data_IF_878954394591
#
_entry.id   IF_878954394591
#
_cell.length_a   1.000
_cell.length_b   1.000
_cell.length_c   1.000
_cell.angle_alpha   90.00
_cell.angle_beta   90.00
_cell.angle_gamma   90.00
#
_symmetry.space_group_name_H-M   'P 1'
#
loop_
_entity.id
_entity.type
_entity.pdbx_description
1 polymer ?
#
# COMPACT_ATOMS: atom_id res chain seq x y z
N UNK A 1 -1.89 -2.29 -81.82
CA UNK A 1 -2.76 -2.56 -81.16
C UNK A 1 -2.70 -3.70 -80.01
N UNK A 2 -2.34 -3.84 -78.95
CA UNK A 2 -2.69 -4.75 -77.80
C UNK A 2 -2.69 -3.81 -76.88
N UNK A 3 -4.35 -3.78 -76.85
CA UNK A 3 -4.81 -3.04 -75.66
C UNK A 3 -6.33 -3.62 -75.02
N UNK A 4 -6.69 -5.11 -75.30
CA UNK A 4 -8.10 -5.47 -75.49
C UNK A 4 -7.80 -6.75 -74.94
N UNK A 5 -6.92 -7.19 -74.42
CA UNK A 5 -6.83 -8.85 -73.63
C UNK A 5 -6.59 -8.65 -71.96
N UNK A 6 -6.52 -7.14 -71.40
CA UNK A 6 -6.87 -7.04 -70.16
C UNK A 6 -8.21 -6.63 -68.95
N UNK A 7 -8.68 -6.17 -70.59
CA UNK A 7 -10.29 -6.18 -70.37
C UNK A 7 -11.34 -7.21 -70.23
N UNK A 8 -11.04 -8.21 -70.91
CA UNK A 8 -11.38 -9.58 -71.54
C UNK A 8 -11.31 -10.40 -69.68
N UNK A 9 -10.19 -10.40 -69.55
CA UNK A 9 -10.06 -11.08 -68.33
C UNK A 9 -11.21 -10.84 -67.12
N UNK A 10 -10.90 -9.23 -66.64
CA UNK A 10 -12.38 -8.57 -65.70
C UNK A 10 -13.29 -8.94 -65.82
N UNK A 11 -13.89 -9.30 -67.17
CA UNK A 11 -15.50 -10.19 -67.32
C UNK A 11 -16.14 -11.73 -67.48
N UNK A 12 -14.62 -12.32 -66.59
CA UNK A 12 -14.82 -13.57 -66.61
C UNK A 12 -15.63 -13.79 -64.88
N UNK A 13 -16.73 -14.77 -64.81
CA UNK A 13 -17.54 -15.07 -63.57
C UNK A 13 -16.37 -15.46 -62.35
N UNK A 14 -15.72 -15.89 -62.86
CA UNK A 14 -14.32 -16.56 -62.23
C UNK A 14 -13.38 -15.48 -61.04
N UNK A 15 -13.44 -14.71 -61.93
CA UNK A 15 -12.77 -13.16 -61.14
C UNK A 15 -14.09 -12.21 -59.92
N UNK A 16 -15.32 -12.35 -60.28
CA UNK A 16 -16.24 -11.87 -59.14
C UNK A 16 -16.24 -12.75 -58.17
N UNK A 17 -15.89 -14.20 -57.77
CA UNK A 17 -15.87 -15.47 -56.98
C UNK A 17 -14.50 -14.67 -56.27
N UNK A 18 -13.10 -14.50 -56.66
CA UNK A 18 -12.49 -13.81 -56.01
C UNK A 18 -12.22 -12.93 -54.94
N UNK A 19 -12.96 -11.42 -55.76
CA UNK A 19 -13.53 -10.22 -55.06
C UNK A 19 -14.04 -10.75 -53.81
N UNK A 20 -15.04 -11.31 -53.96
CA UNK A 20 -16.43 -11.43 -53.13
C UNK A 20 -15.49 -11.90 -51.58
N UNK A 21 -14.49 -13.09 -52.36
CA UNK A 21 -13.83 -13.60 -50.67
C UNK A 21 -12.80 -12.65 -50.45
N UNK A 22 -12.05 -11.77 -50.98
CA UNK A 22 -11.31 -10.83 -50.37
C UNK A 22 -12.11 -9.70 -49.90
N UNK A 23 -13.27 -9.46 -49.98
CA UNK A 23 -14.12 -9.02 -49.42
C UNK A 23 -14.18 -9.36 -48.23
N UNK A 24 -15.04 -10.35 -48.22
CA UNK A 24 -15.23 -11.17 -46.87
C UNK A 24 -14.28 -11.65 -45.81
N UNK A 25 -12.57 -11.79 -46.65
CA UNK A 25 -11.87 -11.55 -45.76
C UNK A 25 -11.05 -10.31 -44.72
N UNK A 26 -11.59 -8.99 -45.69
CA UNK A 26 -11.54 -7.49 -45.46
C UNK A 26 -12.53 -7.46 -44.24
N UNK A 27 -13.41 -7.68 -44.43
CA UNK A 27 -15.03 -7.69 -43.30
C UNK A 27 -14.36 -8.25 -41.70
N UNK A 28 -13.89 -9.18 -42.51
CA UNK A 28 -13.72 -10.50 -40.96
C UNK A 28 -12.03 -10.06 -40.50
N UNK A 29 -11.48 -9.50 -41.22
CA UNK A 29 -10.49 -8.45 -40.49
C UNK A 29 -10.41 -7.37 -39.74
N UNK A 30 -11.54 -6.26 -40.65
CA UNK A 30 -11.74 -5.33 -39.45
C UNK A 30 -12.71 -5.47 -38.05
N UNK A 31 -13.67 -6.39 -38.40
CA UNK A 31 -14.30 -7.06 -37.11
C UNK A 31 -13.47 -7.47 -36.30
N UNK A 32 -12.66 -8.65 -36.29
CA UNK A 32 -11.45 -9.17 -35.78
C UNK A 32 -10.50 -8.16 -34.95
N UNK A 33 -9.81 -7.36 -35.57
CA UNK A 33 -9.12 -5.67 -35.14
C UNK A 33 -10.29 -5.08 -34.15
N UNK A 34 -11.58 -5.25 -34.34
CA UNK A 34 -12.30 -4.14 -33.18
C UNK A 34 -12.38 -5.12 -31.94
N UNK A 35 -12.78 -6.54 -32.35
CA UNK A 35 -13.00 -7.24 -30.96
C UNK A 35 -11.66 -7.86 -30.16
N UNK A 36 -10.86 -8.14 -30.96
CA UNK A 36 -9.68 -7.99 -30.14
C UNK A 36 -9.24 -6.66 -29.18
N UNK A 37 -9.04 -5.61 -29.95
CA UNK A 37 -8.71 -4.64 -29.71
C UNK A 37 -9.59 -3.71 -27.80
N UNK A 38 -11.13 -4.52 -28.04
CA UNK A 38 -11.87 -4.69 -26.97
C UNK A 38 -11.75 -5.32 -25.98
N UNK A 39 -11.27 -6.54 -26.54
CA UNK A 39 -10.74 -7.84 -25.36
C UNK A 39 -9.92 -7.44 -24.83
N UNK A 40 -8.60 -7.09 -25.72
CA UNK A 40 -7.43 -6.22 -24.83
C UNK A 40 -7.30 -5.26 -23.77
N UNK A 41 -8.60 -4.30 -24.04
CA UNK A 41 -8.99 -3.32 -23.00
C UNK A 41 -9.47 -4.07 -21.69
N UNK A 42 -10.44 -4.46 -22.02
CA UNK A 42 -11.00 -5.49 -20.99
C UNK A 42 -9.79 -6.30 -19.82
N UNK A 43 -9.26 -7.07 -20.91
CA UNK A 43 -8.07 -7.69 -19.84
C UNK A 43 -7.41 -6.96 -19.24
N UNK A 44 -6.61 -6.07 -20.09
CA UNK A 44 -6.17 -5.21 -19.05
C UNK A 44 -5.97 -4.41 -18.03
N UNK A 45 -7.55 -3.98 -18.03
CA UNK A 45 -8.23 -3.45 -16.84
C UNK A 45 -8.49 -4.36 -15.92
N UNK A 46 -8.75 -5.69 -15.68
CA UNK A 46 -8.68 -6.93 -15.16
C UNK A 46 -7.28 -6.97 -14.57
N UNK A 47 -6.37 -7.04 -15.10
CA UNK A 47 -5.26 -7.13 -14.62
C UNK A 47 -4.73 -5.63 -13.72
N UNK A 48 -5.02 -4.71 -14.15
CA UNK A 48 -5.09 -3.40 -12.98
C UNK A 48 -5.95 -3.65 -11.73
N UNK A 49 -6.94 -4.29 -11.93
CA UNK A 49 -7.95 -4.28 -10.72
C UNK A 49 -7.41 -5.35 -9.60
N UNK A 50 -6.88 -6.39 -10.67
CA UNK A 50 -6.35 -7.50 -9.52
C UNK A 50 -4.67 -6.83 -9.15
N UNK A 51 -4.31 -6.44 -9.55
CA UNK A 51 -2.52 -6.08 -9.07
C UNK A 51 -2.83 -4.70 -7.90
N UNK A 52 -3.71 -3.95 -7.82
CA UNK A 52 -4.34 -2.86 -6.95
C UNK A 52 -5.11 -3.76 -6.38
N UNK A 53 -6.29 -4.59 -6.07
CA UNK A 53 -6.61 -5.52 -4.87
C UNK A 53 -5.70 -5.96 -4.13
N UNK A 54 -4.58 -6.86 -5.22
CA UNK A 54 -3.41 -7.52 -4.36
C UNK A 54 -3.02 -6.60 -3.31
N UNK A 55 -2.23 -5.26 -4.03
CA UNK A 55 -1.47 -4.26 -3.32
C UNK A 55 -2.23 -3.90 -2.10
N UNK A 56 -3.50 -3.51 -1.73
CA UNK A 56 -4.15 -2.93 -0.97
C UNK A 56 -4.14 -4.24 -0.07
N UNK A 57 -4.89 -5.22 0.08
CA UNK A 57 -4.15 -6.68 0.44
C UNK A 57 -3.25 -6.81 1.52
N UNK A 58 -2.02 -6.49 1.01
CA UNK A 58 -0.87 -6.51 1.27
C UNK A 58 -0.36 -5.24 2.07
N UNK A 59 -0.36 -3.95 1.98
CA UNK A 59 -0.63 -2.93 2.71
C UNK A 59 -1.58 -3.04 4.11
N UNK A 60 -2.69 -3.11 3.86
CA UNK A 60 -4.14 -4.30 5.00
C UNK A 60 -3.74 -4.92 5.83
N UNK A 61 -2.79 -5.66 5.35
CA UNK A 61 -2.59 -7.13 6.60
C UNK A 61 -1.40 -6.42 6.98
N UNK A 62 -0.38 -5.89 6.66
CA UNK A 62 0.93 -5.03 7.20
C UNK A 62 0.04 -4.16 8.52
N UNK A 63 -1.05 -3.24 7.50
CA UNK A 63 -1.15 -2.32 8.91
C UNK A 63 -2.05 -2.67 10.20
N UNK A 64 -2.69 -3.98 9.86
CA UNK A 64 -3.59 -5.03 10.89
C UNK A 64 -2.66 -5.42 11.55
N UNK A 65 -1.52 -6.29 11.28
CA UNK A 65 -0.72 -6.97 12.36
C UNK A 65 0.41 -5.92 12.73
N UNK A 66 0.72 -5.12 12.51
CA UNK A 66 1.00 -3.50 13.18
C UNK A 66 0.24 -3.22 14.79
N UNK A 67 -1.27 -2.65 13.90
CA UNK A 67 -2.09 -2.45 14.94
C UNK A 67 -2.34 -3.57 15.61
N UNK A 68 -2.53 -4.58 15.43
CA UNK A 68 -2.74 -6.16 16.47
C UNK A 68 -1.65 -6.02 17.56
N UNK A 69 -0.12 -6.14 17.28
CA UNK A 69 0.56 -6.43 17.64
C UNK A 69 0.84 -5.12 18.88
N UNK A 70 0.54 -4.30 18.66
CA UNK A 70 0.97 -2.75 19.52
C UNK A 70 -0.44 -2.44 20.41
N UNK A 71 -1.73 -3.15 19.99
CA UNK A 71 -2.94 -3.56 21.01
C UNK A 71 -2.42 -4.07 22.17
N UNK A 72 -1.96 -5.13 21.93
CA UNK A 72 -1.87 -6.24 23.10
C UNK A 72 -0.73 -6.37 24.40
N UNK A 73 -0.32 -5.40 24.64
CA UNK A 73 0.62 -5.37 25.60
C UNK A 73 0.45 -4.30 26.31
N UNK A 74 0.37 -4.14 27.58
CA UNK A 74 0.80 -2.88 28.66
C UNK A 74 2.25 -2.77 28.46
N UNK A 75 2.63 -1.89 28.27
CA UNK A 75 4.08 -1.01 27.93
C UNK A 75 4.63 -0.54 29.82
N UNK A 76 5.42 -1.01 30.20
CA UNK A 76 5.95 -0.24 31.48
C UNK A 76 7.16 0.33 31.12
N UNK A 77 7.49 1.66 32.04
CA UNK A 77 8.12 2.30 31.69
C UNK A 77 9.61 2.14 33.26
N UNK A 78 10.33 1.55 32.48
CA UNK A 78 11.95 1.14 33.56
C UNK A 78 12.48 2.28 33.68
N UNK A 79 13.31 3.42 34.79
CA UNK A 79 13.85 3.73 34.79
C UNK A 79 15.39 3.32 35.34
N UNK A 80 15.90 3.43 34.41
CA UNK A 80 17.35 2.75 34.37
C UNK A 80 18.21 3.91 34.83
N UNK A 81 19.59 4.33 35.22
CA UNK A 81 20.87 5.01 35.62
C UNK A 81 21.24 5.51 34.46
N UNK A 82 21.40 4.70 32.88
CA UNK A 82 21.21 5.03 31.66
C UNK A 82 20.22 5.72 30.90
N UNK A 83 19.51 5.68 31.50
CA UNK A 83 18.32 6.39 31.00
C UNK A 83 16.86 5.50 31.08
N UNK A 84 15.49 6.24 30.57
CA UNK A 84 14.35 5.17 30.86
C UNK A 84 14.01 4.26 29.78
N UNK A 85 13.91 3.47 30.06
CA UNK A 85 13.48 2.18 28.98
C UNK A 85 11.99 1.73 28.64
N UNK A 86 11.46 1.26 27.84
CA UNK A 86 10.12 0.73 27.68
C UNK A 86 10.03 -0.88 27.76
N UNK A 87 9.61 -1.63 28.54
CA UNK A 87 9.24 -3.21 28.82
C UNK A 87 7.92 -3.54 28.48
N UNK A 88 7.64 -4.74 28.85
CA UNK A 88 6.39 -5.29 28.77
C UNK A 88 5.80 -5.49 27.10
N UNK A 89 6.38 -5.65 25.97
CA UNK A 89 5.93 -6.01 24.99
C UNK A 89 6.44 -7.20 24.75
N UNK A 90 5.54 -8.78 25.61
CA UNK A 90 6.22 -10.07 25.56
C UNK A 90 5.75 -10.61 24.64
N UNK A 91 4.45 -10.15 24.40
CA UNK A 91 3.71 -11.32 23.04
C UNK A 91 4.15 -10.37 22.09
N UNK A 92 4.37 -9.88 21.70
CA UNK A 92 3.77 -8.50 19.98
C UNK A 92 5.69 -8.77 19.67
N UNK A 93 5.75 -9.11 18.61
CA UNK A 93 6.76 -9.81 17.80
C UNK A 93 7.42 -8.13 17.24
N UNK A 94 6.68 -7.34 16.36
CA UNK A 94 6.45 -5.90 15.94
C UNK A 94 7.06 -4.85 17.74
N UNK A 95 6.31 -5.30 18.04
CA UNK A 95 6.06 -4.25 19.19
C UNK A 95 7.30 -4.27 20.28
N UNK A 96 8.15 -5.61 20.39
CA UNK A 96 8.97 -5.85 21.01
C UNK A 96 10.26 -5.36 20.58
N UNK A 97 10.46 -5.39 19.17
CA UNK A 97 11.14 -5.06 18.51
C UNK A 97 11.58 -3.37 18.57
N UNK A 98 10.30 -2.92 18.24
CA UNK A 98 10.35 -1.30 18.12
C UNK A 98 10.37 -0.61 18.97
N UNK A 99 10.09 -0.96 20.58
CA UNK A 99 10.03 -0.17 21.66
C UNK A 99 11.86 -0.91 22.37
N UNK A 100 12.47 -1.81 21.85
CA UNK A 100 13.60 -2.00 21.97
C UNK A 100 14.60 -1.21 21.42
N UNK A 101 14.39 -0.62 19.90
CA UNK A 101 15.19 0.26 19.04
C UNK A 101 14.91 1.61 19.71
N UNK A 102 13.45 1.71 19.39
CA UNK A 102 13.18 3.60 19.42
C UNK A 102 12.90 3.92 20.48
N UNK A 103 12.35 3.11 21.74
CA UNK A 103 11.94 3.23 22.82
C UNK A 103 12.43 4.76 24.06
N UNK A 104 13.96 4.11 23.72
CA UNK A 104 14.76 5.12 24.82
C UNK A 104 14.56 6.42 23.69
N UNK A 105 14.51 6.68 22.47
CA UNK A 105 14.97 7.64 21.95
C UNK A 105 13.50 8.66 22.00
N UNK A 106 12.34 8.43 21.82
CA UNK A 106 11.19 8.26 21.79
C UNK A 106 10.76 8.97 23.28
N UNK A 107 11.17 8.22 24.40
CA UNK A 107 11.20 8.67 25.63
C UNK A 107 11.87 9.70 25.66
N UNK A 108 13.37 10.45 25.67
CA UNK A 108 14.22 11.69 25.46
C UNK A 108 13.04 12.97 24.71
N UNK A 109 12.44 12.57 23.77
CA UNK A 109 12.16 13.32 22.45
C UNK A 109 10.56 13.70 23.50
N UNK A 110 10.29 13.18 23.96
CA UNK A 110 9.04 13.28 25.05
C UNK A 110 8.98 13.91 26.65
N UNK A 111 10.44 14.03 27.18
CA UNK A 111 10.78 14.84 27.95
C UNK A 111 11.13 15.85 27.80
N UNK A 112 11.46 16.49 26.71
CA UNK A 112 11.04 17.75 26.21
C UNK A 112 9.98 18.24 25.27
N UNK A 113 9.03 17.47 25.18
CA UNK A 113 7.67 18.13 24.40
C UNK A 113 7.86 17.74 22.66
N UNK A 114 8.82 16.93 22.04
CA UNK A 114 9.03 16.63 20.82
C UNK A 114 8.44 15.73 20.53
N UNK A 115 7.48 15.75 19.22
CA UNK A 115 7.92 14.23 18.58
C UNK A 115 8.80 13.68 18.32
N UNK A 116 8.74 12.55 17.83
CA UNK A 116 9.54 11.45 17.28
C UNK A 116 9.18 11.22 15.80
N UNK A 117 10.21 11.36 14.73
CA UNK A 117 10.12 10.71 13.88
C UNK A 117 10.91 9.62 13.57
N UNK A 118 11.04 8.71 13.18
CA UNK A 118 12.12 8.12 12.20
C UNK A 118 12.48 8.24 11.46
N UNK A 119 13.88 8.60 11.40
CA UNK A 119 14.16 9.37 10.10
C UNK A 119 14.54 8.20 8.94
N UNK A 120 14.41 7.05 9.74
CA UNK A 120 14.70 5.92 8.65
C UNK A 120 13.59 5.46 7.92
N UNK A 121 13.15 5.17 7.47
CA UNK A 121 11.57 4.04 6.72
C UNK A 121 11.80 2.70 7.50
N UNK A 122 10.59 2.47 7.93
CA UNK A 122 10.67 1.27 8.69
C UNK A 122 10.40 0.19 7.62
N UNK A 123 10.54 -1.05 7.68
CA UNK A 123 10.48 -1.41 6.39
C UNK A 123 9.72 -3.18 7.09
N UNK A 124 8.51 -3.06 6.12
CA UNK A 124 7.84 -4.57 6.78
C UNK A 124 7.79 -6.03 5.72
N UNK A 125 8.30 -6.65 5.90
CA UNK A 125 8.35 -8.04 4.39
C UNK A 125 6.70 -8.62 4.76
N UNK A 126 5.75 -8.31 3.93
CA UNK A 126 4.50 -9.16 3.31
C UNK A 126 4.62 -10.13 2.16
N UNK A 127 5.14 -11.29 2.57
CA UNK A 127 5.64 -12.55 1.82
C UNK A 127 6.29 -12.12 0.68
N UNK A 128 6.11 -12.30 -0.53
CA UNK A 128 6.76 -11.14 -1.19
C UNK A 128 7.25 -9.59 -1.85
N UNK A 129 6.48 -9.21 -0.93
CA UNK A 129 6.49 -7.91 -0.80
C UNK A 129 6.52 -6.93 -0.17
N UNK A 130 7.29 -5.81 -0.14
CA UNK A 130 7.89 -4.56 1.04
C UNK A 130 7.10 -3.96 1.17
N UNK A 131 6.49 -3.69 1.94
CA UNK A 131 5.87 -2.49 2.45
C UNK A 131 6.38 -1.21 3.88
N UNK A 132 7.22 -0.10 3.07
CA UNK A 132 7.67 0.80 3.70
C UNK A 132 6.65 1.66 4.84
N UNK A 133 7.09 1.97 5.58
CA UNK A 133 6.34 2.64 6.82
C UNK A 133 6.98 3.78 6.95
N UNK A 134 6.56 5.06 7.53
CA UNK A 134 6.77 6.20 8.08
C UNK A 134 6.32 6.66 9.78
N UNK A 135 7.38 6.51 10.34
CA UNK A 135 6.37 6.39 11.80
C UNK A 135 6.56 7.91 12.40
N UNK A 136 5.75 8.55 12.79
CA UNK A 136 5.23 9.26 14.11
C UNK A 136 4.92 9.03 15.00
N UNK A 137 5.63 9.57 16.14
CA UNK A 137 5.17 9.28 17.60
C UNK A 137 4.87 10.84 18.21
N UNK A 138 3.98 11.14 18.81
CA UNK A 138 3.59 12.51 19.31
C UNK A 138 4.31 12.38 20.98
N UNK A 139 4.31 13.86 21.50
CA UNK A 139 4.49 13.83 23.15
C UNK A 139 4.14 12.93 23.51
N UNK A 140 2.56 12.86 23.48
CA UNK A 140 1.43 11.81 24.30
C UNK A 140 1.45 10.29 23.76
N UNK A 141 2.49 9.82 23.22
CA UNK A 141 2.73 8.77 23.31
C UNK A 141 1.82 8.36 21.60
N UNK A 142 0.91 8.68 21.24
CA UNK A 142 0.00 8.42 20.23
C UNK A 142 1.20 8.10 18.89
N UNK A 143 0.64 7.14 18.07
CA UNK A 143 1.59 6.51 16.82
C UNK A 143 0.59 6.65 15.69
N UNK A 144 1.99 7.48 14.95
CA UNK A 144 0.95 7.31 13.30
C UNK A 144 2.04 6.77 12.76
N UNK A 145 1.57 5.59 11.65
CA UNK A 145 2.24 4.93 10.78
C UNK A 145 2.11 5.13 9.38
N UNK A 146 2.25 5.57 8.68
CA UNK A 146 1.78 5.64 7.04
C UNK A 146 2.53 4.82 6.64
N UNK A 147 2.00 3.64 5.69
CA UNK A 147 1.82 2.43 4.85
C UNK A 147 2.47 2.90 3.72
N UNK A 148 2.93 2.03 2.78
CA UNK A 148 2.96 2.33 0.94
C UNK A 148 3.37 1.37 0.59
N UNK A 149 3.76 0.66 -0.56
CA UNK A 149 4.06 -0.71 -0.90
C UNK A 149 5.74 0.38 -2.35
N UNK A 150 5.17 1.47 -2.31
CA UNK A 150 6.35 2.53 -2.99
C UNK A 150 7.03 3.30 -2.10
N UNK A 151 8.00 3.24 -1.31
CA UNK A 151 9.27 4.01 -1.00
C UNK A 151 8.77 5.48 -1.13
N UNK A 152 8.60 6.36 -2.01
CA UNK A 152 8.29 7.24 -2.62
C UNK A 152 7.34 8.15 -1.78
N UNK A 153 5.98 7.13 -1.00
CA UNK A 153 4.54 7.45 -0.58
C UNK A 153 3.83 8.39 -1.65
N UNK A 154 3.89 7.86 -2.69
CA UNK A 154 3.33 8.96 -4.40
C UNK A 154 1.66 9.54 -3.58
N UNK A 155 1.29 10.27 -3.09
CA UNK A 155 0.25 10.73 -2.65
C UNK A 155 -0.87 10.16 -3.20
N UNK A 156 -0.81 9.88 -4.61
CA UNK A 156 -2.04 9.44 -5.29
C UNK A 156 -2.09 7.85 -5.48
N UNK A 157 -0.99 7.20 -4.48
CA UNK A 157 -1.58 6.05 -4.42
C UNK A 157 -2.15 5.42 -3.91
N UNK A 158 -3.58 4.70 -4.43
CA UNK A 158 -4.77 4.25 -4.29
C UNK A 158 -4.77 2.85 -2.83
N UNK A 159 -3.57 2.57 -2.61
CA UNK A 159 -3.25 1.70 -1.38
C UNK A 159 -2.51 2.08 -0.11
N UNK A 160 -2.45 3.21 -0.22
CA UNK A 160 -1.37 4.08 0.98
C UNK A 160 -2.77 3.49 2.31
N UNK A 161 -1.98 3.54 3.72
CA UNK A 161 -2.62 3.20 4.17
C UNK A 161 -2.32 4.05 5.91
N UNK A 162 -2.66 4.45 6.47
CA UNK A 162 -2.72 5.44 7.74
C UNK A 162 -2.93 4.41 9.13
N UNK A 163 -1.83 3.53 10.30
CA UNK A 163 -2.39 2.96 11.36
C UNK A 163 -2.19 4.32 12.33
N UNK A 164 -3.34 4.27 13.04
CA UNK A 164 -3.14 5.51 14.01
C UNK A 164 -3.62 4.53 15.74
N UNK A 165 -2.31 4.97 16.50
CA UNK A 165 -2.21 4.15 17.66
C UNK A 165 -2.91 4.95 18.80
N UNK A 166 -3.70 5.22 19.61
CA UNK A 166 -4.36 5.92 20.80
C UNK A 166 -3.46 5.60 22.06
N UNK A 167 -2.77 6.12 22.64
CA UNK A 167 -2.10 5.95 23.90
C UNK A 167 -3.07 5.95 24.95
N UNK A 168 -3.21 5.10 25.79
CA UNK A 168 -3.37 4.87 26.73
C UNK A 168 -2.58 4.84 28.11
N UNK A 169 -2.27 6.34 28.72
CA UNK A 169 -1.20 6.72 29.67
C UNK A 169 -1.81 6.42 31.16
N UNK A 170 -0.51 5.47 32.14
CA UNK A 170 -0.84 5.30 33.36
C UNK A 170 0.02 6.35 34.23
N UNK A 171 -0.24 7.14 35.18
CA UNK A 171 0.46 7.37 35.95
C UNK A 171 0.41 7.36 37.31
N UNK A 172 1.50 7.55 38.15
CA UNK A 172 1.48 7.32 39.51
C UNK A 172 0.72 8.81 40.09
N UNK A 173 1.29 8.71 41.89
CA UNK A 173 0.49 9.69 42.40
C UNK A 173 1.32 10.92 42.39
N UNK A 174 2.58 10.69 42.30
CA UNK A 174 3.28 12.26 41.82
C UNK A 174 3.55 12.53 40.22
N UNK A 175 2.28 12.47 39.72
CA UNK A 175 2.06 12.27 38.33
C UNK A 175 2.93 12.22 37.44
N UNK A 176 4.44 10.72 37.46
CA UNK A 176 5.20 10.33 36.56
C UNK A 176 4.52 9.27 35.76
N UNK A 177 4.83 9.14 34.57
CA UNK A 177 3.97 8.83 33.71
C UNK A 177 4.82 6.91 34.20
N UNK A 178 4.58 5.77 34.37
CA UNK A 178 4.86 4.81 34.76
C UNK A 178 4.20 3.32 34.10
N UNK A 179 3.39 3.55 33.21
CA UNK A 179 3.05 2.40 32.37
C UNK A 179 1.98 3.08 31.13
N UNK A 180 1.65 2.68 29.72
CA UNK A 180 0.65 2.76 29.04
C UNK A 180 0.90 1.68 28.19
N UNK A 181 -0.60 1.55 27.24
CA UNK A 181 -1.22 0.75 26.61
C UNK A 181 -1.56 1.41 25.39
N UNK A 182 -1.96 0.85 24.12
CA UNK A 182 -2.59 1.38 23.18
C UNK A 182 -4.09 0.90 23.26
N UNK A 183 -4.80 1.77 22.35
CA UNK A 183 -6.15 1.79 22.06
C UNK A 183 -6.35 0.91 20.77
N UNK A 184 -7.47 0.03 20.69
CA UNK A 184 -7.61 -0.63 19.19
C UNK A 184 -7.20 0.65 17.80
N UNK A 185 -5.96 -0.06 17.56
CA UNK A 185 -5.84 0.28 15.82
C UNK A 185 -6.42 1.07 15.40
N UNK A 186 -6.86 2.13 14.67
CA UNK A 186 -7.73 2.63 13.61
C UNK A 186 -6.83 3.02 12.34
N UNK A 187 -7.14 2.27 11.40
CA UNK A 187 -6.60 1.86 10.45
C UNK A 187 -7.56 2.75 9.20
N UNK A 188 -7.23 3.42 8.38
CA UNK A 188 -7.44 4.62 7.53
C UNK A 188 -7.07 4.62 5.89
N UNK A 189 -7.70 4.68 4.93
CA UNK A 189 -7.08 4.76 4.05
C UNK A 189 -6.51 6.26 3.47
N UNK A 190 -4.90 6.04 3.24
CA UNK A 190 -4.44 7.67 3.03
C UNK A 190 -5.26 8.53 1.71
N UNK A 191 -6.49 8.93 2.00
CA UNK A 191 -6.98 9.69 0.59
C UNK A 191 -6.27 11.03 0.76
N UNK A 192 -5.95 11.51 -0.49
CA UNK A 192 -5.54 12.44 -0.64
C UNK A 192 -6.30 14.28 0.17
N UNK A 193 -7.64 13.57 0.39
CA UNK A 193 -8.17 15.00 1.04
C UNK A 193 -8.47 14.58 2.62
N UNK A 194 -7.12 14.02 3.13
CA UNK A 194 -7.32 14.45 4.88
C UNK A 194 -6.45 14.92 5.57
N UNK A 195 -5.43 15.47 4.50
CA UNK A 195 -4.28 16.51 4.33
C UNK A 195 -5.13 17.68 4.68
N UNK A 196 -5.90 18.49 5.93
CA UNK A 196 -6.38 19.56 6.06
C UNK A 196 -5.22 20.02 7.30
#
# INVERSE_FOLDING_TARGET
>A
MKSNTLQAKFRDTAGASIVIALVFFLICAIIGSVVLTAASVQAKAVQTHRELQQAEYTVGSAAQTIGYDMDMDELTIVSSPDGDTVQGAQYSVFGREFWKTYGSSILERRAVKESFGSGERLVIKQGNSTVYGKLLVDSDLNITIDLSLDESFAPASPYNMTVYLQCIPTYNASGKLVSFSYERAAITKTNDGDRI
#
